data_IF_717961440605
#
_entry.id   IF_717961440605
#
_cell.length_a   1.000
_cell.length_b   1.000
_cell.length_c   1.000
_cell.angle_alpha   90.00
_cell.angle_beta   90.00
_cell.angle_gamma   90.00
#
_symmetry.space_group_name_H-M   'P 1'
#
loop_
_entity.id
_entity.type
_entity.pdbx_description
1 polymer ?
#
# COMPACT_ATOMS: atom_id res chain seq x y z
N UNK A 1 1.50 15.66 -22.87
CA UNK A 1 -0.11 15.40 -22.91
C UNK A 1 -0.73 15.34 -21.57
N UNK A 2 -0.99 16.00 -20.48
CA UNK A 2 -1.94 15.25 -19.33
C UNK A 2 -2.88 14.34 -20.07
N UNK A 3 -3.83 13.70 -19.44
CA UNK A 3 -4.90 12.64 -19.69
C UNK A 3 -4.33 11.43 -20.42
N UNK A 4 -4.14 10.42 -19.94
CA UNK A 4 -5.24 9.27 -19.98
C UNK A 4 -4.60 7.94 -18.65
N UNK A 5 -4.24 8.60 -17.66
CA UNK A 5 -3.55 7.43 -16.64
C UNK A 5 -4.06 7.22 -15.77
N UNK A 6 -5.05 7.73 -14.92
CA UNK A 6 -6.24 7.62 -14.17
C UNK A 6 -6.96 6.38 -14.49
N UNK A 7 -7.44 6.76 -15.68
CA UNK A 7 -8.49 6.12 -16.50
C UNK A 7 -7.97 4.58 -16.55
N UNK A 8 -6.37 4.24 -16.91
CA UNK A 8 -5.77 3.34 -17.37
C UNK A 8 -5.94 2.56 -15.32
N UNK A 9 -5.23 3.13 -14.60
CA UNK A 9 -5.41 2.92 -13.08
C UNK A 9 -7.11 2.12 -12.49
N UNK A 10 -8.17 2.63 -13.02
CA UNK A 10 -9.17 2.36 -12.83
C UNK A 10 -9.57 1.01 -13.42
N UNK A 11 -9.04 1.17 -14.40
CA UNK A 11 -9.13 -0.51 -15.00
C UNK A 11 -8.72 -1.72 -14.45
N UNK A 12 -7.13 -1.12 -13.75
CA UNK A 12 -6.24 -2.16 -12.73
C UNK A 12 -6.99 -2.27 -11.80
N UNK A 13 -7.57 -1.55 -11.06
CA UNK A 13 -8.52 -1.25 -9.92
C UNK A 13 -9.86 -2.58 -10.38
N UNK A 14 -10.44 -2.37 -11.07
CA UNK A 14 -11.38 -3.09 -11.57
C UNK A 14 -11.16 -4.67 -11.54
N UNK A 15 -9.36 -4.88 -12.54
CA UNK A 15 -9.30 -6.30 -12.52
C UNK A 15 -9.13 -7.09 -11.10
N UNK A 16 -8.55 -6.28 -10.03
CA UNK A 16 -8.34 -6.76 -8.44
C UNK A 16 -9.90 -7.15 -7.90
N UNK A 17 -11.11 -6.29 -8.27
CA UNK A 17 -12.55 -7.19 -7.87
C UNK A 17 -12.81 -8.03 -8.32
N UNK A 18 -12.52 -8.98 -10.03
CA UNK A 18 -13.24 -9.41 -10.40
C UNK A 18 -12.30 -11.22 -10.48
N UNK A 19 -12.33 -11.37 -8.84
CA UNK A 19 -11.35 -12.62 -8.44
C UNK A 19 -11.61 -14.43 -9.48
N UNK A 20 -12.65 -14.12 -9.87
CA UNK A 20 -12.77 -15.18 -10.92
C UNK A 20 -12.02 -15.03 -12.75
N UNK A 21 -11.80 -14.41 -13.20
CA UNK A 21 -11.73 -13.88 -13.98
C UNK A 21 -10.35 -14.37 -14.66
N UNK A 22 -10.32 -15.55 -15.86
CA UNK A 22 -9.10 -16.15 -15.92
C UNK A 22 -7.92 -15.10 -16.89
N UNK A 23 -8.11 -13.95 -16.76
CA UNK A 23 -6.98 -13.12 -17.38
C UNK A 23 -6.77 -11.89 -16.36
N UNK A 24 -6.46 -12.31 -14.94
CA UNK A 24 -5.71 -11.23 -13.89
C UNK A 24 -4.37 -11.11 -14.05
N UNK A 25 -4.66 -9.71 -14.13
CA UNK A 25 -2.98 -9.05 -14.30
C UNK A 25 -2.56 -9.20 -13.02
N UNK A 26 -1.08 -9.55 -12.77
CA UNK A 26 -0.70 -9.98 -11.82
C UNK A 26 -0.19 -8.17 -11.02
N UNK A 27 -0.34 -8.45 -9.98
CA UNK A 27 0.12 -6.95 -8.92
C UNK A 27 1.85 -6.35 -9.04
N UNK A 28 2.76 -7.57 -9.55
CA UNK A 28 4.03 -7.25 -9.76
C UNK A 28 4.00 -6.27 -11.29
N UNK A 29 3.25 -7.13 -12.42
CA UNK A 29 3.17 -6.14 -13.18
C UNK A 29 3.00 -4.55 -13.54
N UNK A 30 2.03 -4.25 -12.77
CA UNK A 30 1.48 -3.07 -12.31
C UNK A 30 2.02 -2.29 -11.90
N UNK A 31 2.92 -2.76 -10.48
CA UNK A 31 3.90 -1.84 -9.71
C UNK A 31 4.82 -2.08 -10.54
N UNK A 32 5.53 -2.49 -11.41
CA UNK A 32 6.61 -2.67 -12.65
C UNK A 32 6.05 -1.28 -13.23
N UNK A 33 4.87 -1.44 -13.68
CA UNK A 33 4.56 0.20 -14.41
C UNK A 33 4.94 1.40 -14.05
N UNK A 34 4.33 1.21 -12.56
CA UNK A 34 4.28 2.66 -11.82
C UNK A 34 5.39 2.89 -10.83
N UNK A 35 6.35 2.03 -10.95
CA UNK A 35 7.73 2.65 -9.72
C UNK A 35 8.35 4.12 -10.05
N UNK A 36 8.05 4.63 -11.46
CA UNK A 36 8.70 5.92 -11.70
C UNK A 36 8.04 6.82 -10.82
N UNK A 37 9.35 8.10 -10.25
CA UNK A 37 9.01 8.76 -9.35
C UNK A 37 7.30 9.84 -9.74
N UNK A 38 7.20 9.89 -11.18
CA UNK A 38 6.08 10.57 -11.40
C UNK A 38 5.13 10.07 -11.71
N UNK A 39 4.69 9.06 -10.64
CA UNK A 39 3.71 8.32 -10.97
C UNK A 39 3.51 7.70 -9.52
N UNK A 40 4.06 7.77 -8.18
CA UNK A 40 4.10 7.34 -7.30
C UNK A 40 2.53 7.54 -6.64
N UNK A 41 1.61 8.63 -6.69
CA UNK A 41 0.27 8.38 -6.77
C UNK A 41 -0.52 7.68 -7.05
N UNK A 42 -0.48 7.23 -8.14
CA UNK A 42 -0.92 6.02 -9.24
C UNK A 42 -0.76 4.74 -8.24
N UNK A 43 0.48 4.66 -8.12
CA UNK A 43 1.14 3.19 -7.17
C UNK A 43 0.69 3.05 -5.64
N UNK A 44 0.73 4.62 -4.97
CA UNK A 44 -0.32 4.78 -3.48
C UNK A 44 -1.74 4.41 -3.62
N UNK A 45 -2.13 4.32 -4.33
CA UNK A 45 -4.19 3.97 -5.28
C UNK A 45 -4.30 2.86 -5.12
N UNK A 46 -3.13 2.24 -5.54
CA UNK A 46 -3.26 0.61 -6.08
C UNK A 46 -3.15 -0.39 -5.19
N UNK A 47 -1.77 0.16 -4.35
CA UNK A 47 -1.53 -0.91 -3.50
C UNK A 47 -2.85 -0.56 -2.21
N UNK A 48 -3.27 0.79 -1.81
CA UNK A 48 -4.49 0.73 -0.84
C UNK A 48 -5.43 0.06 -1.66
N UNK A 49 -5.49 -0.23 -2.73
CA UNK A 49 -7.12 -0.82 -2.75
C UNK A 49 -6.72 -2.35 -3.13
N UNK A 50 -5.82 -2.77 -3.20
CA UNK A 50 -5.01 -4.40 -2.66
C UNK A 50 -5.10 -4.73 -1.11
N UNK A 51 -5.06 -3.65 -0.86
CA UNK A 51 -5.07 -4.09 0.75
C UNK A 51 -6.57 -3.49 1.40
N UNK A 52 -6.94 -3.19 0.61
CA UNK A 52 -8.86 -3.03 0.80
C UNK A 52 -9.55 -4.27 -0.06
N UNK A 53 -8.99 -4.96 -0.63
CA UNK A 53 -9.40 -6.34 -1.50
C UNK A 53 -8.95 -7.61 -0.47
N UNK A 54 -7.99 -7.42 0.44
CA UNK A 54 -7.58 -8.14 0.81
C UNK A 54 -6.37 -9.35 0.02
N UNK A 55 -5.95 -8.83 -0.73
CA UNK A 55 -5.11 -9.21 -1.55
C UNK A 55 -3.16 -8.70 -1.71
N UNK A 56 -2.84 -7.48 -0.55
CA UNK A 56 -1.99 -7.32 -0.14
C UNK A 56 -1.10 -8.49 0.67
N UNK A 57 0.27 -8.73 0.04
CA UNK A 57 1.41 -9.29 1.15
C UNK A 57 2.48 -8.12 1.66
N UNK A 58 3.32 -8.80 2.57
CA UNK A 58 4.66 -8.35 2.73
C UNK A 58 5.21 -6.53 1.83
N UNK A 59 5.31 -7.26 0.83
CA UNK A 59 6.12 -6.49 -0.44
C UNK A 59 5.24 -5.36 -0.43
N UNK A 60 3.81 -5.44 -1.09
CA UNK A 60 3.06 -4.62 -1.14
C UNK A 60 3.04 -3.49 -0.11
N UNK A 61 2.92 -4.07 1.34
CA UNK A 61 2.60 -3.34 2.55
C UNK A 61 4.09 -2.82 2.90
N UNK A 62 5.40 -3.14 2.00
CA UNK A 62 6.61 -2.52 2.51
C UNK A 62 6.46 -1.00 1.06
N UNK A 63 6.18 -1.55 0.19
CA UNK A 63 6.03 -0.79 -0.83
C UNK A 63 4.82 0.59 -0.59
N UNK A 64 4.11 0.42 -0.17
CA UNK A 64 2.65 1.47 0.12
C UNK A 64 3.53 2.35 1.32
N UNK A 65 3.90 1.86 2.51
CA UNK A 65 4.72 2.39 3.20
C UNK A 65 5.64 3.50 2.99
N UNK A 66 6.72 2.42 2.00
CA UNK A 66 8.06 4.16 1.41
C UNK A 66 6.83 4.43 0.18
N UNK A 67 5.71 4.79 -0.30
CA UNK A 67 4.89 5.59 -0.78
C UNK A 67 4.55 6.76 -0.06
N UNK A 68 3.68 6.91 1.32
CA UNK A 68 3.54 7.56 1.66
C UNK A 68 5.03 8.25 2.45
N UNK A 69 5.98 7.64 3.25
CA UNK A 69 6.80 8.50 3.02
C UNK A 69 7.83 9.42 2.44
N UNK A 70 8.08 8.76 0.85
CA UNK A 70 8.39 9.35 0.04
C UNK A 70 7.55 10.88 -0.13
N UNK A 71 6.74 10.79 -0.26
CA UNK A 71 4.97 11.88 -0.84
C UNK A 71 5.08 12.83 0.99
N UNK A 72 5.59 12.28 2.04
CA UNK A 72 5.67 12.75 3.19
C UNK A 72 4.09 12.46 3.46
N UNK A 73 3.08 12.13 3.15
CA UNK A 73 1.89 11.75 3.16
C UNK A 73 1.36 11.42 4.88
N UNK A 74 1.52 11.94 5.92
CA UNK A 74 2.16 11.35 7.06
C UNK A 74 0.34 11.15 8.16
N UNK A 75 -0.78 11.76 6.90
CA UNK A 75 -1.85 11.57 7.14
C UNK A 75 -2.37 10.71 7.04
N UNK A 76 -2.42 9.82 5.79
CA UNK A 76 -2.55 8.51 4.91
C UNK A 76 -1.80 7.17 5.57
N UNK A 77 -0.06 7.69 6.02
CA UNK A 77 0.40 6.67 6.65
C UNK A 77 -0.58 6.32 8.32
N UNK A 78 -0.38 7.36 8.72
CA UNK A 78 -1.37 7.12 10.31
C UNK A 78 -2.72 6.64 10.16
N UNK A 79 -4.05 6.79 9.41
CA UNK A 79 -4.74 6.16 8.87
C UNK A 79 -4.49 5.22 8.65
N UNK A 80 -3.68 4.23 7.69
CA UNK A 80 -3.49 2.85 7.39
C UNK A 80 -3.14 2.12 8.81
N UNK A 81 -2.05 2.82 9.42
CA UNK A 81 -1.60 1.95 10.61
C UNK A 81 -2.39 1.74 11.57
N UNK A 82 -3.58 2.63 11.89
CA UNK A 82 -4.42 2.47 12.84
C UNK A 82 -5.77 1.87 12.44
N UNK A 83 -5.77 1.88 11.03
CA UNK A 83 -7.22 0.78 10.88
C UNK A 83 -6.81 -0.57 11.05
N UNK A 84 -7.68 -1.17 11.78
CA UNK A 84 -7.84 -2.56 11.98
C UNK A 84 -8.66 -3.46 11.14
N UNK A 85 -9.54 -2.82 10.13
CA UNK A 85 -10.19 -3.63 9.27
C UNK A 85 -9.16 -4.38 8.54
N UNK A 86 -7.95 -3.17 8.17
CA UNK A 86 -6.76 -4.21 7.05
C UNK A 86 -6.13 -5.20 8.02
N UNK A 87 -5.83 -6.47 7.26
CA UNK A 87 -4.96 -7.29 7.82
C UNK A 87 -3.30 -7.26 6.77
N UNK A 88 -2.37 -6.84 7.45
CA UNK A 88 -1.04 -6.69 7.16
C UNK A 88 -0.19 -7.14 8.01
N UNK A 89 0.91 -7.35 7.93
CA UNK A 89 1.87 -8.02 8.73
C UNK A 89 2.82 -6.96 9.63
N UNK A 90 2.50 -6.74 10.54
CA UNK A 90 2.93 -6.03 11.85
C UNK A 90 4.28 -5.35 11.81
N UNK A 91 4.96 -6.64 11.53
CA UNK A 91 6.19 -6.74 11.72
C UNK A 91 6.84 -5.66 10.96
N UNK A 92 6.78 -6.30 9.87
CA UNK A 92 7.14 -5.36 8.33
C UNK A 92 6.58 -3.97 8.39
N UNK A 93 5.29 -3.93 9.03
CA UNK A 93 5.27 -2.13 9.08
C UNK A 93 6.02 -1.55 9.99
N UNK A 94 6.21 -1.90 11.02
CA UNK A 94 6.88 -1.49 12.51
C UNK A 94 8.87 -1.64 11.83
N UNK A 95 9.12 -2.19 10.99
CA UNK A 95 10.30 -2.31 10.41
C UNK A 95 10.86 -0.94 9.65
N UNK A 96 9.69 -0.86 8.46
CA UNK A 96 9.88 0.05 7.54
C UNK A 96 9.40 1.22 7.89
N UNK A 97 8.90 1.69 9.18
CA UNK A 97 8.46 2.81 9.84
C UNK A 97 9.67 3.15 10.49
N UNK A 98 10.31 2.49 11.29
CA UNK A 98 11.89 2.78 11.75
C UNK A 98 12.43 3.07 10.98
N UNK A 99 13.34 2.41 9.75
CA UNK A 99 14.02 2.59 8.76
C UNK A 99 13.62 4.17 7.83
N UNK A 100 12.26 4.57 7.78
CA UNK A 100 11.99 5.89 7.14
C UNK A 100 12.07 6.90 8.44
N UNK A 101 12.39 6.89 9.42
CA UNK A 101 12.44 7.68 10.83
C UNK A 101 10.69 8.15 11.53
N UNK A 102 10.07 7.17 11.11
CA UNK A 102 8.24 7.45 11.63
C UNK A 102 8.32 6.38 13.13
N UNK A 103 9.45 6.96 13.72
CA UNK A 103 9.04 6.36 15.05
C UNK A 103 7.89 5.70 16.06
N UNK A 104 7.59 7.26 15.68
CA UNK A 104 5.82 7.11 16.76
C UNK A 104 4.85 6.10 16.51
N UNK A 105 5.14 5.62 14.65
CA UNK A 105 3.90 4.93 14.42
C UNK A 105 4.94 4.02 14.42
N UNK A 106 5.88 3.29 14.46
CA UNK A 106 6.99 2.49 14.82
C UNK A 106 6.12 1.80 16.08
N UNK A 107 6.80 2.58 17.32
CA UNK A 107 5.94 2.64 18.30
C UNK A 107 4.75 1.99 18.56
N UNK A 108 3.56 2.70 18.08
CA UNK A 108 2.13 2.64 18.44
C UNK A 108 1.90 1.21 17.25
N UNK A 109 2.26 0.90 16.44
CA UNK A 109 2.20 -0.78 15.99
C UNK A 109 3.05 -1.87 16.86
N UNK A 110 4.09 -1.81 17.54
CA UNK A 110 5.02 -2.21 18.08
C UNK A 110 3.85 -2.84 19.34
N UNK A 111 3.56 -1.41 20.24
CA UNK A 111 2.77 -1.91 21.42
C UNK A 111 1.48 -2.33 21.09
N UNK A 112 0.76 -1.98 20.03
CA UNK A 112 -0.64 -2.98 19.56
C UNK A 112 -0.14 -4.28 18.99
N UNK A 113 0.59 -4.57 18.42
CA UNK A 113 1.07 -5.83 18.09
C UNK A 113 1.52 -6.76 19.43
N UNK A 114 1.92 -6.16 20.66
CA UNK A 114 2.34 -7.18 21.79
C UNK A 114 1.05 -7.20 22.64
N UNK A 115 -0.25 -6.14 22.31
CA UNK A 115 -1.61 -6.66 22.86
C UNK A 115 -2.31 -7.77 22.92
N UNK A 116 -1.88 -8.50 21.31
CA UNK A 116 -2.97 -8.90 20.20
C UNK A 116 -1.47 -10.31 20.42
N UNK A 117 -0.91 -10.41 20.94
CA UNK A 117 0.01 -11.84 21.49
C UNK A 117 -0.76 -12.55 22.47
#
# INVERSE_FOLDING_TARGET
>A
GKKDFSGAMEQYIKTIGSANSINRLEPSYVIRRFLDAQRIGNLTSYLQKLHSAGMANSDHTTLLLNCYTKLNDVSRLNEFVRDESLSFEKETAIRVCKQAGYHEHALYLAKKHNEHD
#
